data_IF_129227285713
#
_entry.id   IF_129227285713
#
_cell.length_a   1.000
_cell.length_b   1.000
_cell.length_c   1.000
_cell.angle_alpha   90.00
_cell.angle_beta   90.00
_cell.angle_gamma   90.00
#
_symmetry.space_group_name_H-M   'P 1'
#
loop_
_entity.id
_entity.type
_entity.pdbx_description
1 polymer ?
#
# COMPACT_ATOMS: atom_id res chain seq x y z
N UNK A 1 -69.75 -7.23 1.21
CA UNK A 1 -68.37 -7.28 1.77
C UNK A 1 -66.92 -7.09 1.90
N UNK A 2 -66.42 -5.70 2.15
CA UNK A 2 -65.82 -4.97 2.05
C UNK A 2 -64.23 -5.23 2.39
N UNK A 3 -63.29 -5.66 1.65
CA UNK A 3 -62.10 -6.32 1.68
C UNK A 3 -61.08 -4.91 1.92
N UNK A 4 -60.47 -4.73 2.77
CA UNK A 4 -59.94 -3.45 3.40
C UNK A 4 -58.37 -3.95 2.53
N UNK A 5 -57.58 -3.46 1.79
CA UNK A 5 -56.34 -3.25 1.39
C UNK A 5 -54.87 -3.62 2.68
N UNK A 6 -54.26 -4.80 2.73
CA UNK A 6 -53.20 -4.57 3.45
C UNK A 6 -52.70 -3.42 3.38
N UNK A 7 -52.61 -2.34 4.71
CA UNK A 7 -51.63 -1.24 4.69
C UNK A 7 -50.41 -1.80 5.26
N UNK A 8 -49.37 -1.91 4.13
CA UNK A 8 -47.77 -2.37 3.95
C UNK A 8 -47.51 -1.23 4.57
N UNK A 9 -47.09 -1.33 5.94
CA UNK A 9 -47.24 -0.12 6.80
C UNK A 9 -45.58 -0.72 7.13
N UNK A 10 -44.57 -1.16 5.68
CA UNK A 10 -43.23 -1.25 6.10
C UNK A 10 -42.37 0.04 6.25
N UNK A 11 -42.14 0.24 7.25
CA UNK A 11 -41.34 1.43 7.73
C UNK A 11 -39.98 1.17 6.78
N UNK A 12 -40.06 1.57 5.68
CA UNK A 12 -39.08 1.60 4.31
C UNK A 12 -37.86 2.45 5.50
N UNK A 13 -36.81 1.72 5.86
CA UNK A 13 -35.27 1.93 6.71
C UNK A 13 -34.95 2.86 6.15
N UNK A 14 -35.08 3.92 5.19
CA UNK A 14 -34.47 4.60 4.50
C UNK A 14 -32.75 5.06 5.06
N UNK A 15 -32.72 5.05 6.29
CA UNK A 15 -31.29 5.90 6.88
C UNK A 15 -30.24 4.69 6.83
N UNK A 16 -30.11 3.41 6.14
CA UNK A 16 -29.32 2.66 6.09
C UNK A 16 -28.51 2.59 4.20
N UNK A 17 -29.30 3.07 4.01
CA UNK A 17 -28.75 2.83 1.78
C UNK A 17 -27.31 3.87 1.64
N UNK A 18 -26.57 2.71 2.05
CA UNK A 18 -25.12 3.42 1.92
C UNK A 18 -23.99 3.15 3.26
N UNK A 19 -24.44 2.77 4.08
CA UNK A 19 -23.75 2.42 5.45
C UNK A 19 -23.03 0.80 4.96
N UNK A 20 -21.56 0.44 4.98
CA UNK A 20 -20.99 -0.97 5.03
C UNK A 20 -20.87 -0.62 6.07
N UNK A 21 -21.71 -1.55 7.05
CA UNK A 21 -21.20 -2.38 8.42
C UNK A 21 -20.17 -3.34 8.33
N UNK A 22 -18.70 -3.51 9.04
CA UNK A 22 -18.07 -3.89 8.67
C UNK A 22 -17.88 -4.91 10.48
N UNK A 23 -16.97 -6.53 10.04
CA UNK A 23 -17.37 -7.54 10.59
C UNK A 23 -16.13 -6.74 11.72
N UNK A 24 -16.14 -7.01 13.35
CA UNK A 24 -15.23 -6.80 14.30
C UNK A 24 -14.21 -7.23 13.52
N UNK A 25 -14.23 -8.61 13.14
CA UNK A 25 -12.90 -9.37 12.62
C UNK A 25 -12.21 -8.75 11.39
N UNK A 26 -13.11 -8.51 10.58
CA UNK A 26 -12.47 -7.36 9.37
C UNK A 26 -11.94 -5.77 9.88
N UNK A 27 -12.45 -5.31 11.11
CA UNK A 27 -11.61 -4.00 11.40
C UNK A 27 -10.48 -4.49 11.84
N UNK A 28 -10.13 -5.34 12.40
CA UNK A 28 -9.59 -6.01 13.39
C UNK A 28 -7.66 -6.32 12.29
N UNK A 29 -8.32 -7.04 11.32
CA UNK A 29 -7.49 -7.52 10.47
C UNK A 29 -7.01 -6.33 9.48
N UNK A 30 -7.73 -5.33 9.49
CA UNK A 30 -7.53 -4.08 8.27
C UNK A 30 -6.20 -3.16 9.80
N UNK A 31 -6.64 -3.59 11.02
CA UNK A 31 -5.84 -2.53 11.77
C UNK A 31 -4.51 -3.25 12.17
N UNK A 32 -4.25 -4.69 11.93
CA UNK A 32 -3.66 -5.34 11.90
C UNK A 32 -2.73 -5.16 11.26
N UNK A 33 -3.05 -5.26 9.43
CA UNK A 33 -2.12 -4.84 8.34
C UNK A 33 -1.77 -3.15 8.48
N UNK A 34 -2.94 -2.29 8.94
CA UNK A 34 -1.96 -0.74 8.89
C UNK A 34 -0.86 -0.81 9.67
N UNK A 35 -1.14 -1.67 11.17
CA UNK A 35 0.23 -1.45 11.57
C UNK A 35 1.33 -1.85 11.42
N UNK A 36 1.71 -3.28 10.39
CA UNK A 36 2.52 -3.65 9.76
C UNK A 36 3.00 -3.04 8.87
N UNK A 37 2.10 -2.44 8.23
CA UNK A 37 2.83 -1.08 7.00
C UNK A 37 3.35 -0.57 7.46
N UNK A 38 3.21 0.23 8.51
CA UNK A 38 3.21 1.66 9.21
C UNK A 38 5.44 1.01 9.94
N UNK A 39 4.98 -0.45 10.37
CA UNK A 39 6.12 -0.76 11.12
C UNK A 39 7.02 -1.18 9.70
N UNK A 40 6.70 -1.99 8.49
CA UNK A 40 7.43 -1.58 7.64
C UNK A 40 8.39 -0.47 7.12
N UNK A 41 7.53 0.70 6.89
CA UNK A 41 7.89 2.02 6.43
C UNK A 41 9.20 2.35 7.99
N UNK A 42 8.44 2.44 8.98
CA UNK A 42 9.60 2.51 9.89
C UNK A 42 11.07 1.81 10.27
N UNK A 43 10.97 0.48 9.74
CA UNK A 43 12.20 0.00 9.84
C UNK A 43 12.75 0.09 8.64
N UNK A 44 12.30 1.06 7.32
CA UNK A 44 13.36 1.56 5.73
C UNK A 44 12.88 0.23 5.21
N UNK A 45 11.71 -0.60 5.53
CA UNK A 45 11.89 -1.73 4.40
C UNK A 45 10.59 -1.37 2.93
N UNK A 46 10.27 -0.14 3.69
CA UNK A 46 9.11 0.13 2.66
C UNK A 46 9.19 1.76 2.50
N UNK A 47 8.61 2.65 1.09
CA UNK A 47 9.05 3.76 1.44
C UNK A 47 7.68 4.49 1.91
N UNK A 48 7.48 5.87 2.61
CA UNK A 48 6.21 5.82 2.94
C UNK A 48 5.12 6.41 2.06
N UNK A 49 3.91 6.71 2.41
CA UNK A 49 2.94 6.79 1.43
C UNK A 49 2.55 5.11 0.37
N UNK A 50 3.19 4.23 0.43
CA UNK A 50 3.27 2.63 -0.19
C UNK A 50 1.53 2.47 0.59
N UNK A 51 1.18 1.28 -0.45
CA UNK A 51 -0.08 0.74 -0.05
C UNK A 51 -0.07 -0.89 -0.38
N UNK A 52 -0.56 -1.32 1.00
CA UNK A 52 -0.42 -2.66 0.43
C UNK A 52 -1.81 -3.13 0.20
N UNK A 53 -2.60 -4.49 -0.09
CA UNK A 53 -3.58 -5.06 -0.53
C UNK A 53 -3.89 -6.36 0.79
N UNK A 54 -4.94 -6.77 0.98
CA UNK A 54 -5.02 -7.38 1.87
C UNK A 54 -6.52 -8.09 1.71
N UNK A 55 -6.83 -9.77 2.08
CA UNK A 55 -7.71 -9.72 2.25
C UNK A 55 -8.46 -10.04 3.49
N UNK A 56 -9.63 -9.47 3.75
CA UNK A 56 -10.21 -9.80 4.80
C UNK A 56 -10.80 -11.15 5.11
N UNK A 57 -10.91 -11.70 6.63
CA UNK A 57 -11.21 -12.58 6.42
C UNK A 57 -13.13 -13.48 6.08
N UNK A 58 -13.83 -12.18 6.06
CA UNK A 58 -14.87 -12.18 4.95
C UNK A 58 -14.86 -12.81 3.74
N UNK A 59 -13.80 -12.35 2.73
CA UNK A 59 -13.50 -12.63 1.55
C UNK A 59 -13.13 -11.33 0.76
N UNK A 60 -13.06 -9.93 1.39
CA UNK A 60 -13.48 -8.56 1.02
C UNK A 60 -12.07 -7.94 1.33
N UNK A 61 -11.72 -7.19 -0.75
CA UNK A 61 -10.51 -7.02 -0.59
C UNK A 61 -10.20 -5.59 0.20
N UNK A 62 -9.37 -5.39 0.86
CA UNK A 62 -8.78 -3.49 1.06
C UNK A 62 -7.47 -3.38 1.17
N UNK A 63 -7.47 -2.06 0.06
CA UNK A 63 -6.08 -1.29 0.36
C UNK A 63 -5.84 -0.37 1.38
N UNK A 64 -4.73 -0.74 1.81
CA UNK A 64 -4.60 0.17 3.09
C UNK A 64 -3.22 1.26 2.45
N UNK A 65 -3.16 2.39 2.55
CA UNK A 65 -2.21 2.94 2.41
C UNK A 65 -1.60 3.79 3.64
N UNK A 66 -0.13 4.07 3.87
CA UNK A 66 0.26 4.89 4.73
C UNK A 66 0.41 6.25 4.87
N UNK A 67 -0.29 6.91 5.56
CA UNK A 67 -0.59 8.24 5.80
C UNK A 67 0.65 9.30 5.83
N UNK A 68 1.76 8.70 6.16
CA UNK A 68 2.30 9.91 6.20
C UNK A 68 3.58 10.43 4.81
N UNK A 69 4.10 11.42 4.95
CA UNK A 69 4.46 11.98 3.66
C UNK A 69 5.28 11.08 2.83
N UNK A 70 5.42 10.91 1.89
CA UNK A 70 6.44 10.02 1.02
C UNK A 70 7.91 10.58 1.44
N UNK A 71 8.86 9.84 2.05
CA UNK A 71 10.06 10.45 2.11
C UNK A 71 10.66 10.14 0.92
N UNK A 72 11.52 11.28 0.21
CA UNK A 72 12.18 11.20 -0.91
C UNK A 72 13.69 11.11 -0.72
N UNK A 73 14.12 10.27 -0.37
CA UNK A 73 15.10 9.21 -0.17
C UNK A 73 16.59 10.20 -1.09
N UNK A 74 16.35 11.39 -0.43
CA UNK A 74 17.68 12.18 -1.71
C UNK A 74 18.28 12.80 -0.31
N UNK A 75 18.83 12.13 0.54
CA UNK A 75 20.01 12.39 1.79
C UNK A 75 20.73 11.92 1.48
N UNK A 76 21.87 12.84 0.15
CA UNK A 76 23.09 12.63 0.01
C UNK A 76 23.78 13.60 0.98
N UNK A 77 24.02 12.88 2.09
CA UNK A 77 24.86 13.47 3.06
C UNK A 77 26.53 13.46 2.60
N UNK A 78 26.56 14.61 1.82
CA UNK A 78 27.88 14.50 0.62
C UNK A 78 28.65 15.69 1.58
N UNK A 79 29.14 15.69 3.02
CA UNK A 79 30.00 16.70 3.23
C UNK A 79 31.45 15.37 3.24
N UNK A 80 31.77 15.72 1.90
CA UNK A 80 33.29 15.75 1.57
C UNK A 80 33.74 16.60 0.63
N UNK A 81 34.65 17.72 0.68
CA UNK A 81 35.58 18.78 -0.35
C UNK A 81 36.12 18.00 -1.33
N UNK A 82 36.05 18.06 -2.24
CA UNK A 82 36.85 18.11 -3.19
C UNK A 82 36.22 17.83 -4.90
N UNK A 83 36.96 18.33 -5.59
CA UNK A 83 36.31 18.91 -7.31
C UNK A 83 36.16 17.85 -8.30
N UNK A 84 35.65 18.01 -9.16
CA UNK A 84 34.63 17.22 -10.38
C UNK A 84 35.87 17.80 -11.42
N UNK A 85 36.46 16.75 -11.97
CA UNK A 85 36.17 16.39 -13.51
C UNK A 85 35.81 14.84 -13.80
N UNK A 86 34.82 14.54 -14.32
CA UNK A 86 34.77 14.07 -16.12
C UNK A 86 33.23 13.30 -16.37
N UNK A 87 32.45 13.05 -16.77
CA UNK A 87 30.89 13.20 -16.86
C UNK A 87 30.98 11.62 -17.78
N UNK A 88 31.99 11.60 -17.98
CA UNK A 88 31.98 10.61 -19.70
C UNK A 88 32.01 8.80 -19.12
N UNK A 89 33.21 8.92 -18.13
CA UNK A 89 33.50 7.16 -17.73
C UNK A 89 32.31 6.78 -16.92
N UNK A 90 31.44 7.06 -16.59
CA UNK A 90 30.42 6.09 -15.64
C UNK A 90 29.14 5.88 -16.29
N UNK A 91 28.84 6.23 -17.16
CA UNK A 91 28.01 5.90 -18.02
C UNK A 91 28.50 4.60 -18.78
N UNK A 92 29.94 4.41 -19.21
CA UNK A 92 29.93 3.01 -19.44
C UNK A 92 30.21 1.74 -19.01
N UNK A 93 30.23 2.16 -17.12
CA UNK A 93 30.72 1.27 -16.06
C UNK A 93 28.86 1.07 -15.54
N UNK A 94 28.15 1.40 -15.92
CA UNK A 94 26.80 1.04 -15.51
C UNK A 94 25.87 0.01 -16.80
N UNK A 95 26.50 -0.16 -17.71
CA UNK A 95 25.76 -1.26 -18.64
C UNK A 95 26.68 -2.30 -18.36
N UNK A 96 27.59 -2.14 -18.25
CA UNK A 96 28.60 -3.39 -18.08
C UNK A 96 28.28 -4.53 -16.83
N UNK A 97 27.39 -3.96 -15.80
CA UNK A 97 27.32 -4.61 -14.30
C UNK A 97 25.76 -4.95 -14.18
N UNK A 98 24.74 -4.46 -15.19
CA UNK A 98 23.48 -5.06 -15.93
C UNK A 98 23.66 -6.07 -16.09
N UNK A 99 24.19 -6.57 -17.09
CA UNK A 99 24.23 -8.09 -17.54
C UNK A 99 24.72 -9.18 -17.22
N UNK A 100 26.07 -8.93 -16.09
CA UNK A 100 26.22 -9.94 -15.32
C UNK A 100 25.75 -10.70 -14.09
N UNK A 101 24.65 -10.29 -13.85
CA UNK A 101 23.61 -10.41 -12.30
C UNK A 101 22.14 -11.58 -13.31
N UNK A 102 21.94 -11.16 -14.98
CA UNK A 102 21.40 -11.94 -15.50
C UNK A 102 21.36 -13.02 -15.63
N UNK A 103 23.16 -13.45 -15.99
CA UNK A 103 23.45 -14.81 -16.47
C UNK A 103 23.53 -15.82 -15.40
N UNK A 104 23.89 -15.10 -14.21
CA UNK A 104 24.29 -16.13 -12.90
C UNK A 104 23.04 -16.57 -12.23
N UNK A 105 21.58 -16.55 -12.93
CA UNK A 105 20.39 -17.34 -12.32
C UNK A 105 19.87 -18.45 -13.59
N UNK A 106 20.40 -18.50 -14.58
CA UNK A 106 20.28 -19.73 -15.59
C UNK A 106 20.98 -20.36 -15.02
N UNK A 107 21.69 -21.03 -13.92
CA UNK A 107 22.18 -22.19 -13.89
C UNK A 107 22.47 -22.83 -12.55
N UNK A 108 21.08 -23.50 -12.34
CA UNK A 108 21.17 -24.28 -10.63
C UNK A 108 20.20 -24.54 -11.36
#
# INVERSE_FOLDING_TARGET
>A
MTQTPPAHDAADSADDEGFIELSKSTIDAIKAAGRKLDEDVQAGRLPAGSSRWMMAPSGERFCIRHSGPAIDEETDEDSDDAPEPDADTHRQSLMIRCWQRLLARVKR
#
